data_IF_677463028401
#
_entry.id   IF_677463028401
#
_cell.length_a   1.000
_cell.length_b   1.000
_cell.length_c   1.000
_cell.angle_alpha   90.00
_cell.angle_beta   90.00
_cell.angle_gamma   90.00
#
_symmetry.space_group_name_H-M   'P 1'
#
loop_
_entity.id
_entity.type
_entity.pdbx_description
1 polymer ?
#
# COMPACT_ATOMS: atom_id res chain seq x y z
N UNK A 1 -17.16 -39.80 16.07
CA UNK A 1 -16.67 -38.62 15.06
C UNK A 1 -15.93 -37.95 16.65
N UNK A 2 -15.08 -37.75 16.06
CA UNK A 2 -14.00 -37.17 17.67
C UNK A 2 -14.26 -35.70 16.67
N UNK A 3 -15.25 -34.65 17.11
CA UNK A 3 -14.85 -32.67 16.77
C UNK A 3 -13.50 -32.14 17.54
N UNK A 4 -12.62 -33.23 16.71
CA UNK A 4 -11.32 -32.62 17.04
C UNK A 4 -11.19 -30.79 16.35
N UNK A 5 -11.00 -29.87 17.47
CA UNK A 5 -11.11 -28.24 17.69
C UNK A 5 -9.87 -28.09 16.61
N UNK A 6 -10.52 -27.71 15.34
CA UNK A 6 -9.54 -26.60 14.30
C UNK A 6 -8.97 -25.96 15.23
N UNK A 7 -7.30 -25.93 15.19
CA UNK A 7 -6.27 -24.99 15.86
C UNK A 7 -5.40 -24.49 15.19
N UNK A 8 -4.96 -23.35 14.54
CA UNK A 8 -4.41 -22.46 13.56
C UNK A 8 -3.06 -21.75 14.79
N UNK A 9 -2.04 -21.70 14.33
CA UNK A 9 -1.00 -20.98 14.94
C UNK A 9 -0.40 -19.81 14.05
N UNK A 10 -0.60 -18.85 14.90
CA UNK A 10 -0.30 -17.33 13.68
C UNK A 10 0.97 -17.19 14.03
N UNK A 11 2.42 -17.41 13.12
CA UNK A 11 3.10 -16.33 13.67
C UNK A 11 3.61 -14.86 12.77
N UNK A 12 3.88 -13.92 13.39
CA UNK A 12 4.13 -12.77 13.11
C UNK A 12 5.78 -12.69 13.25
N UNK A 13 6.33 -12.44 12.08
CA UNK A 13 8.22 -12.48 12.28
C UNK A 13 8.96 -11.51 11.22
N UNK A 14 10.01 -10.95 11.48
CA UNK A 14 10.38 -9.84 11.25
C UNK A 14 11.08 -10.50 10.18
N UNK A 15 11.52 -10.02 8.33
CA UNK A 15 12.82 -10.05 7.78
C UNK A 15 13.87 -10.24 7.88
N UNK A 16 15.19 -9.26 8.94
CA UNK A 16 15.68 -9.39 8.91
C UNK A 16 15.75 -9.90 10.62
N UNK A 17 15.41 -10.00 11.76
CA UNK A 17 16.11 -10.50 12.45
C UNK A 17 15.34 -11.97 12.53
N UNK A 18 14.17 -12.52 11.99
CA UNK A 18 13.58 -13.76 12.09
C UNK A 18 12.27 -13.82 13.45
N UNK A 19 12.68 -12.81 14.41
CA UNK A 19 12.38 -12.85 15.69
C UNK A 19 11.02 -12.45 15.30
N UNK A 20 9.66 -12.98 16.93
CA UNK A 20 8.35 -12.34 16.60
C UNK A 20 7.95 -11.30 16.49
N UNK A 21 7.11 -10.52 16.39
CA UNK A 21 6.93 -8.95 16.39
C UNK A 21 5.01 -9.23 16.46
N UNK A 22 5.40 -8.13 17.56
CA UNK A 22 4.12 -7.72 18.42
C UNK A 22 3.80 -6.24 17.87
N UNK A 23 2.34 -6.20 18.41
CA UNK A 23 1.89 -5.14 17.78
C UNK A 23 0.72 -5.11 16.44
N UNK A 24 1.08 -5.81 15.32
CA UNK A 24 0.96 -6.03 14.28
C UNK A 24 -0.63 -6.95 14.63
N UNK A 25 -1.34 -5.85 13.71
CA UNK A 25 -3.63 -5.52 13.89
C UNK A 25 -3.53 -6.46 12.43
N UNK A 26 -4.72 -7.64 13.06
CA UNK A 26 -5.19 -8.72 11.90
C UNK A 26 -6.86 -8.73 12.20
N UNK A 27 -6.93 -8.63 10.69
CA UNK A 27 -8.63 -9.06 10.71
C UNK A 27 -8.49 -10.14 9.53
N UNK A 28 -9.45 -11.46 10.03
CA UNK A 28 -9.90 -12.41 9.47
C UNK A 28 -11.34 -12.23 8.91
N UNK A 29 -10.71 -12.93 7.43
CA UNK A 29 -12.28 -12.66 6.50
C UNK A 29 -12.63 -13.80 5.96
N UNK A 30 -13.56 -14.21 6.25
CA UNK A 30 -14.25 -15.81 5.50
C UNK A 30 -14.12 -15.60 3.85
N UNK A 31 -14.52 -16.60 3.44
CA UNK A 31 -14.58 -16.82 1.94
C UNK A 31 -15.72 -15.71 1.03
N UNK A 32 -16.55 -15.33 2.09
CA UNK A 32 -17.90 -14.15 1.58
C UNK A 32 -17.56 -12.80 2.37
N UNK A 33 -16.02 -12.91 2.65
CA UNK A 33 -15.58 -11.46 2.95
C UNK A 33 -16.18 -10.71 4.06
N UNK A 34 -16.94 -11.82 4.83
CA UNK A 34 -17.46 -11.30 6.25
C UNK A 34 -15.90 -11.44 7.29
N UNK A 35 -15.99 -10.38 8.25
CA UNK A 35 -14.83 -10.49 8.97
C UNK A 35 -15.23 -11.40 10.46
N UNK A 36 -14.39 -12.63 10.82
CA UNK A 36 -14.74 -14.04 11.50
C UNK A 36 -14.02 -13.77 12.83
N UNK A 37 -12.62 -12.84 12.76
CA UNK A 37 -11.68 -12.75 13.87
C UNK A 37 -10.86 -11.33 13.64
N UNK A 38 -10.67 -10.91 14.81
CA UNK A 38 -9.86 -9.33 15.06
C UNK A 38 -8.43 -10.02 16.21
N UNK A 39 -7.43 -10.08 15.77
CA UNK A 39 -6.66 -9.85 16.90
C UNK A 39 -4.96 -8.76 16.84
N UNK A 40 -4.83 -8.50 18.26
CA UNK A 40 -3.54 -7.85 18.05
C UNK A 40 -2.36 -8.79 17.88
N UNK A 41 -1.16 -8.67 17.25
CA UNK A 41 0.32 -10.04 17.67
C UNK A 41 0.94 -9.62 19.13
N UNK A 42 1.16 -10.50 20.01
CA UNK A 42 1.71 -10.33 21.18
C UNK A 42 3.32 -10.80 20.68
N UNK A 43 3.99 -10.98 21.73
CA UNK A 43 5.55 -11.39 22.13
C UNK A 43 5.37 -13.33 22.03
N UNK A 44 4.28 -13.91 21.85
CA UNK A 44 4.07 -15.31 21.24
C UNK A 44 3.38 -15.37 19.92
N UNK A 45 3.08 -16.71 19.52
CA UNK A 45 2.43 -16.63 18.10
C UNK A 45 0.82 -16.63 18.72
N UNK A 46 0.19 -16.23 17.72
CA UNK A 46 -1.25 -16.54 18.56
C UNK A 46 -2.11 -17.82 17.98
N UNK A 47 -2.44 -18.01 19.02
CA UNK A 47 -3.19 -19.47 18.84
C UNK A 47 -5.17 -18.98 18.86
N UNK A 48 -5.21 -19.29 17.76
CA UNK A 48 -6.64 -19.23 16.95
C UNK A 48 -7.45 -20.99 17.18
N UNK A 49 -8.63 -20.92 17.50
CA UNK A 49 -8.97 -22.46 18.51
C UNK A 49 -10.49 -21.97 18.37
N UNK A 50 -10.97 -22.92 17.67
CA UNK A 50 -12.72 -23.24 17.33
C UNK A 50 -13.44 -22.25 16.51
N UNK A 51 -12.78 -21.65 15.95
CA UNK A 51 -12.81 -20.15 15.80
C UNK A 51 -13.09 -20.39 13.78
N UNK A 52 -12.19 -20.88 13.25
CA UNK A 52 -12.35 -21.37 12.06
C UNK A 52 -12.34 -23.00 11.60
N UNK A 53 -13.27 -23.16 10.37
CA UNK A 53 -13.56 -24.15 9.78
C UNK A 53 -12.77 -25.07 9.16
N UNK A 54 -12.92 -26.43 9.15
CA UNK A 54 -12.28 -26.98 8.48
C UNK A 54 -13.11 -27.33 6.62
N UNK A 55 -11.79 -27.47 5.92
CA UNK A 55 -12.31 -26.73 4.45
C UNK A 55 -12.47 -25.50 3.73
N UNK A 56 -13.21 -24.79 4.75
CA UNK A 56 -12.85 -23.15 4.66
C UNK A 56 -11.95 -22.28 4.09
N UNK A 57 -11.78 -21.83 3.64
CA UNK A 57 -10.72 -20.70 3.19
C UNK A 57 -10.57 -19.46 3.90
N UNK A 58 -9.68 -18.94 4.15
CA UNK A 58 -9.50 -17.58 5.02
C UNK A 58 -8.41 -16.67 4.51
N UNK A 59 -8.82 -15.16 4.69
CA UNK A 59 -7.88 -13.87 4.53
C UNK A 59 -7.56 -13.52 5.92
N UNK A 60 -6.50 -13.60 5.95
CA UNK A 60 -5.48 -12.88 6.65
C UNK A 60 -5.01 -11.66 6.23
N UNK A 61 -5.43 -9.84 6.89
CA UNK A 61 -4.87 -8.79 6.34
C UNK A 61 -4.51 -8.12 7.06
N UNK A 62 -3.06 -7.77 7.18
CA UNK A 62 -2.91 -6.40 8.32
C UNK A 62 -3.57 -5.81 7.74
N UNK A 63 -4.12 -4.95 8.84
CA UNK A 63 -4.73 -3.43 8.82
C UNK A 63 -3.15 -2.67 10.17
N UNK A 64 -2.35 -2.77 10.50
CA UNK A 64 -1.68 -1.80 11.08
C UNK A 64 -0.43 -3.01 11.30
N UNK A 65 1.09 -2.44 10.51
CA UNK A 65 2.13 -3.01 11.03
C UNK A 65 2.75 -2.06 12.20
N UNK A 66 3.68 -2.97 12.90
CA UNK A 66 4.45 -2.53 13.95
C UNK A 66 5.35 -1.59 13.35
N UNK A 67 5.92 -0.23 14.54
CA UNK A 67 6.78 0.40 13.76
C UNK A 67 7.68 0.13 13.29
N UNK A 68 8.44 0.60 12.22
CA UNK A 68 9.27 0.69 11.77
C UNK A 68 9.06 -0.93 10.22
N UNK A 69 8.35 -1.68 10.69
CA UNK A 69 7.94 -1.94 9.33
C UNK A 69 6.48 -1.90 8.09
N UNK A 70 6.68 -2.39 6.92
CA UNK A 70 5.66 -2.48 6.40
C UNK A 70 4.51 -3.08 6.30
N UNK A 71 3.20 -3.02 6.22
CA UNK A 71 2.13 -3.18 6.27
C UNK A 71 2.02 -5.32 5.28
N UNK A 72 1.80 -6.27 5.36
CA UNK A 72 2.26 -7.03 4.69
C UNK A 72 1.07 -7.42 4.07
N UNK A 73 1.53 -8.34 2.63
CA UNK A 73 0.21 -8.95 1.63
C UNK A 73 -0.85 -9.39 2.03
N UNK A 74 -1.64 -9.39 1.91
CA UNK A 74 -2.94 -10.56 2.56
C UNK A 74 -2.15 -11.71 2.30
N UNK A 75 -2.63 -12.59 3.03
CA UNK A 75 -2.43 -14.26 3.00
C UNK A 75 -3.22 -14.83 3.52
N UNK A 76 -3.88 -15.82 2.28
CA UNK A 76 -4.94 -16.74 2.04
C UNK A 76 -4.45 -18.10 2.61
N UNK A 77 -5.05 -19.13 3.37
CA UNK A 77 -5.05 -20.23 4.20
C UNK A 77 -6.14 -21.29 3.57
N UNK A 78 -6.01 -22.17 2.98
CA UNK A 78 -7.39 -23.19 3.59
C UNK A 78 -7.15 -24.27 4.36
N UNK A 79 -8.30 -24.25 5.54
CA UNK A 79 -8.11 -24.57 6.86
C UNK A 79 -8.69 -26.59 6.50
N UNK A 80 -7.02 -27.01 6.84
CA UNK A 80 -7.64 -28.40 6.56
C UNK A 80 -8.25 -29.23 7.64
N UNK A 81 -8.89 -30.33 6.84
CA UNK A 81 -9.39 -31.32 8.42
C UNK A 81 -9.09 -31.91 9.18
N UNK A 82 -8.03 -31.44 10.07
CA UNK A 82 -7.11 -32.55 10.73
C UNK A 82 -7.30 -32.13 12.29
N UNK A 83 -6.74 -32.57 13.31
CA UNK A 83 -7.11 -32.59 14.86
C UNK A 83 -5.05 -32.01 14.97
N UNK A 84 -4.53 -31.72 14.21
CA UNK A 84 -3.14 -31.28 14.12
C UNK A 84 -2.92 -29.74 13.76
N UNK A 85 -2.09 -29.47 14.75
CA UNK A 85 -2.00 -27.67 14.86
C UNK A 85 -1.46 -27.20 13.34
N UNK A 86 -2.08 -26.39 12.88
CA UNK A 86 -1.42 -25.76 11.08
C UNK A 86 -0.94 -24.43 11.70
N UNK A 87 0.42 -23.91 10.65
CA UNK A 87 0.88 -23.33 11.32
C UNK A 87 0.97 -21.86 9.98
N UNK A 88 0.49 -21.08 10.43
CA UNK A 88 0.63 -19.26 9.56
C UNK A 88 1.90 -18.41 10.04
N UNK A 89 2.61 -19.07 9.12
CA UNK A 89 3.82 -17.07 9.26
C UNK A 89 3.10 -16.49 7.83
N UNK A 90 3.62 -15.39 8.73
CA UNK A 90 3.86 -14.28 7.90
C UNK A 90 5.06 -13.14 8.41
N UNK A 91 5.38 -12.55 7.38
CA UNK A 91 7.05 -12.12 7.23
C UNK A 91 6.98 -10.34 7.05
N UNK A 92 7.20 -9.41 8.10
CA UNK A 92 7.20 -7.98 7.75
C UNK A 92 8.31 -7.80 7.45
N UNK A 93 8.54 -6.93 6.07
CA UNK A 93 9.82 -6.37 5.78
C UNK A 93 9.88 -5.32 6.55
N UNK A 94 11.48 -4.89 6.89
CA UNK A 94 11.95 -3.54 7.44
C UNK A 94 11.72 -2.26 6.75
N UNK A 95 11.08 -1.32 7.06
CA UNK A 95 11.52 -0.15 6.51
C UNK A 95 12.70 0.57 6.58
N UNK A 96 13.71 0.63 5.50
CA UNK A 96 14.91 1.12 5.77
C UNK A 96 15.18 2.37 6.59
N UNK A 97 15.67 2.53 7.24
CA UNK A 97 16.41 4.12 8.16
C UNK A 97 16.89 4.68 6.95
N UNK A 98 16.14 5.59 5.87
CA UNK A 98 17.48 6.77 5.73
C UNK A 98 18.08 7.49 7.11
N UNK A 99 19.59 7.55 6.22
CA UNK A 99 20.38 7.75 7.46
C UNK A 99 20.44 9.68 8.10
N UNK A 100 20.06 10.16 9.31
CA UNK A 100 19.68 11.72 8.95
C UNK A 100 21.45 11.96 8.48
N UNK A 101 20.90 12.52 6.98
CA UNK A 101 21.94 13.05 6.49
C UNK A 101 21.97 14.96 7.16
N UNK A 102 23.20 14.87 7.99
CA UNK A 102 23.11 16.16 9.21
C UNK A 102 22.62 17.22 7.70
N UNK A 103 21.48 18.10 8.63
CA UNK A 103 21.09 19.32 7.66
C UNK A 103 21.96 19.92 7.85
N UNK A 104 23.11 20.49 6.90
CA UNK A 104 23.57 21.16 6.92
C UNK A 104 23.25 22.68 6.90
N UNK A 105 23.37 23.78 7.90
CA UNK A 105 21.94 24.25 8.27
C UNK A 105 22.16 25.35 6.74
N UNK A 106 21.26 25.56 6.06
CA UNK A 106 21.23 26.87 5.23
C UNK A 106 19.18 26.72 5.50
N UNK A 107 19.52 27.52 6.46
CA UNK A 107 18.31 28.24 7.06
C UNK A 107 18.05 29.64 6.10
N UNK A 108 17.91 29.10 5.06
CA UNK A 108 17.37 30.20 3.87
C UNK A 108 15.74 30.11 3.74
N UNK A 109 15.24 31.21 4.25
CA UNK A 109 13.89 31.42 3.44
C UNK A 109 13.60 31.73 2.01
N UNK A 110 14.12 31.40 1.59
CA UNK A 110 14.79 31.81 0.04
C UNK A 110 14.39 30.36 -0.80
N UNK A 111 14.30 28.93 -0.45
CA UNK A 111 14.11 28.26 -1.31
C UNK A 111 12.80 27.45 -1.86
N UNK A 112 11.78 28.25 -0.79
CA UNK A 112 9.91 27.60 -0.99
C UNK A 112 9.86 28.92 -2.26
N UNK A 113 10.63 30.16 -2.32
CA UNK A 113 10.06 31.16 -3.54
C UNK A 113 10.82 30.64 -4.58
N UNK A 114 11.60 30.10 -5.01
CA UNK A 114 12.29 29.91 -6.60
C UNK A 114 11.33 28.83 -7.48
N UNK A 115 10.92 27.93 -6.39
CA UNK A 115 10.55 26.99 -7.20
C UNK A 115 9.23 27.07 -7.87
N UNK A 116 8.30 28.23 -7.10
CA UNK A 116 7.30 28.97 -7.38
C UNK A 116 7.06 29.75 -8.64
N UNK A 117 8.34 30.24 -8.69
CA UNK A 117 8.42 31.21 -10.14
C UNK A 117 9.03 30.28 -11.56
N UNK A 118 9.49 29.38 -11.01
CA UNK A 118 9.48 28.02 -12.13
C UNK A 118 8.06 27.09 -12.81
N UNK A 119 7.69 27.26 -11.75
CA UNK A 119 6.63 26.66 -11.67
C UNK A 119 5.53 27.68 -12.89
N UNK A 120 5.50 29.11 -12.62
CA UNK A 120 4.56 29.77 -13.08
C UNK A 120 5.12 30.42 -14.49
N UNK A 121 6.35 30.74 -15.04
CA UNK A 121 6.96 30.59 -16.45
C UNK A 121 7.00 29.20 -16.99
N UNK A 122 6.69 27.88 -16.75
CA UNK A 122 6.13 26.93 -17.65
C UNK A 122 4.60 27.40 -17.70
N UNK A 123 3.55 27.64 -17.15
CA UNK A 123 2.02 27.81 -17.09
C UNK A 123 2.44 29.23 -18.53
N UNK A 124 3.00 30.07 -18.25
CA UNK A 124 2.81 31.18 -19.28
C UNK A 124 3.50 30.40 -20.34
N UNK A 125 4.52 30.16 -20.67
CA UNK A 125 5.13 29.39 -21.59
C UNK A 125 3.94 28.37 -22.37
N UNK A 126 3.59 27.67 -21.84
CA UNK A 126 2.54 26.86 -22.00
C UNK A 126 1.24 27.24 -23.11
N UNK A 127 0.67 29.07 -22.26
CA UNK A 127 0.02 29.14 -22.80
C UNK A 127 0.37 30.08 -23.87
N UNK A 128 1.16 30.39 -24.28
CA UNK A 128 2.11 31.20 -25.43
C UNK A 128 1.66 29.89 -26.52
N UNK A 129 2.15 28.99 -26.52
CA UNK A 129 2.47 28.11 -27.36
C UNK A 129 0.81 27.49 -27.80
N UNK A 130 -0.09 27.43 -26.78
CA UNK A 130 -1.71 26.92 -27.42
C UNK A 130 -1.94 28.55 -28.13
N UNK A 131 -2.23 30.04 -27.82
CA UNK A 131 -2.73 30.50 -28.85
C UNK A 131 -1.57 30.78 -29.94
N UNK A 132 -0.40 30.34 -30.20
CA UNK A 132 0.13 30.65 -31.35
C UNK A 132 -0.38 29.37 -32.46
N UNK A 133 -0.96 28.45 -31.86
CA UNK A 133 -1.05 27.00 -32.76
C UNK A 133 -2.79 27.67 -33.41
N UNK A 134 -3.58 28.39 -32.06
CA UNK A 134 -4.66 28.92 -32.87
C UNK A 134 -4.73 30.00 -33.72
N UNK A 135 -3.85 30.86 -33.99
CA UNK A 135 -3.76 31.79 -34.76
C UNK A 135 -3.45 30.72 -36.15
N UNK A 136 -2.32 30.08 -36.22
CA UNK A 136 -2.46 29.68 -37.72
C UNK A 136 -3.22 28.85 -38.43
N UNK A 137 -3.69 28.20 -37.41
CA UNK A 137 -5.23 27.85 -38.31
C UNK A 137 -6.15 28.40 -38.63
N UNK A 138 -6.40 29.23 -37.87
CA UNK A 138 -7.17 30.69 -38.49
C UNK A 138 -7.17 31.28 -39.64
N UNK A 139 -5.78 31.65 -39.84
CA UNK A 139 -5.10 32.33 -40.94
C UNK A 139 -5.12 31.45 -42.56
N UNK A 140 -4.92 30.19 -41.59
CA UNK A 140 -4.88 28.47 -43.47
C UNK A 140 -6.67 28.58 -43.32
N UNK A 141 -7.86 28.86 -42.85
CA UNK A 141 -8.97 28.78 -43.01
C UNK A 141 -9.41 29.73 -43.77
N UNK A 142 -8.60 31.16 -43.75
CA UNK A 142 -8.98 32.50 -43.77
C UNK A 142 -8.70 32.23 -45.57
N UNK A 143 -7.24 32.02 -45.95
CA UNK A 143 -6.82 31.91 -47.31
C UNK A 143 -7.54 30.74 -47.90
N UNK A 144 -8.22 29.49 -47.69
CA UNK A 144 -8.51 28.53 -48.16
C UNK A 144 -10.25 29.32 -48.70
N UNK A 145 -10.89 29.87 -47.41
CA UNK A 145 -11.94 30.16 -48.01
C UNK A 145 -12.17 31.57 -48.78
N UNK A 146 -10.86 32.54 -48.97
CA UNK A 146 -10.53 33.25 -50.08
C UNK A 146 -10.56 33.05 -51.95
N UNK A 147 -9.93 31.57 -51.61
CA UNK A 147 -9.30 30.78 -53.08
C UNK A 147 -10.99 30.37 -53.37
N UNK A 148 -11.63 29.93 -53.16
CA UNK A 148 -12.93 29.37 -53.54
C UNK A 148 -14.18 30.40 -53.85
N UNK A 149 -13.66 31.99 -53.73
CA UNK A 149 -14.79 33.03 -53.93
C UNK A 149 -14.60 33.78 -55.23
N UNK A 150 -13.35 33.41 -55.65
CA UNK A 150 -12.93 33.80 -57.20
C UNK A 150 -13.22 33.38 -58.37
#
# INVERSE_FOLDING_TARGET
MTDDTIKVQFNKTASDTKKQLSGAKYKVYDSKGRKVYEFTTGKNSELIEGILKAGETYTFKEVSAPKHYKVAKDKKIRIRDTGKLQKLTVVDERIPEVPDTPQTGIKGKTAGMMISLISLLMIIGCFACVRAKDKSKYNFKKEKDDEENN
#
